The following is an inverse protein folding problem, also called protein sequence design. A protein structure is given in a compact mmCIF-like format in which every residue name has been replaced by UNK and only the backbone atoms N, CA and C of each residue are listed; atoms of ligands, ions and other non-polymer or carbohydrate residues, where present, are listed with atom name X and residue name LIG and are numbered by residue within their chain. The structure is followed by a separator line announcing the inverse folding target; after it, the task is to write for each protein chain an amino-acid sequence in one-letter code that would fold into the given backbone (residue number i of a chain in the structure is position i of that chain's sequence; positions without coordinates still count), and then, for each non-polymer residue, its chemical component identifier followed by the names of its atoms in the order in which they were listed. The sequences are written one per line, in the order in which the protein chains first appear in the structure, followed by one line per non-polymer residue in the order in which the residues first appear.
data_IF_370991105619
#
_entry.id   IF_370991105619
#
_cell.length_a   1.000
_cell.length_b   1.000
_cell.length_c   1.000
_cell.angle_alpha   90.00
_cell.angle_beta   90.00
_cell.angle_gamma   90.00
#
_symmetry.space_group_name_H-M   'P 1'
#
loop_
_entity.id
_entity.type
_entity.pdbx_description
1 polymer ?
#
# COMPACT_ATOMS: atom_id res chain seq x y z
N UNK A 1 -8.33 -1.81 -6.12
CA UNK A 1 -8.71 -0.08 -5.74
C UNK A 1 -8.27 0.40 -6.50
N UNK A 2 -8.33 1.63 -7.08
CA UNK A 2 -7.43 3.57 -6.82
C UNK A 2 -6.45 3.66 -5.80
N UNK A 3 -5.23 3.10 -5.93
CA UNK A 3 -4.54 3.78 -5.17
C UNK A 3 -4.40 5.32 -4.79
N UNK A 4 -4.95 5.63 -3.52
CA UNK A 4 -5.27 7.05 -3.47
C UNK A 4 -3.57 7.58 -2.62
N UNK A 5 -3.68 8.86 -2.37
CA UNK A 5 -1.86 9.68 -2.20
C UNK A 5 -2.09 9.41 -0.97
N UNK A 6 -2.70 9.30 0.31
CA UNK A 6 -2.76 8.55 1.33
C UNK A 6 -1.75 7.00 1.52
N UNK A 7 -2.43 6.15 0.42
CA UNK A 7 -2.00 4.83 0.39
C UNK A 7 -0.78 4.85 -0.07
N UNK A 8 -0.15 5.41 -1.20
CA UNK A 8 0.98 6.32 -1.64
C UNK A 8 2.33 6.54 -0.54
N UNK A 9 1.56 7.50 0.01
CA UNK A 9 2.63 8.09 0.95
C UNK A 9 2.96 7.10 2.39
N UNK A 10 2.03 6.15 2.41
CA UNK A 10 1.98 4.57 3.67
C UNK A 10 2.82 3.80 2.82
N UNK A 11 2.86 3.16 1.29
CA UNK A 11 3.79 3.05 0.37
C UNK A 11 5.11 3.33 0.32
N UNK A 12 5.34 4.77 -0.01
CA UNK A 12 6.66 5.08 0.30
C UNK A 12 7.77 5.18 1.33
N UNK A 13 6.68 5.08 2.47
CA UNK A 13 7.34 5.24 4.00
C UNK A 13 7.88 3.58 3.95
N UNK A 14 7.08 2.68 3.55
CA UNK A 14 7.60 1.11 3.62
C UNK A 14 8.94 1.10 2.91
N UNK A 15 8.97 1.58 1.94
CA UNK A 15 10.22 1.59 1.01
C UNK A 15 11.02 2.07 1.20
N UNK A 16 11.71 3.16 1.81
CA UNK A 16 11.92 4.16 2.68
C UNK A 16 12.77 3.58 4.02
N UNK A 17 12.06 2.99 4.72
CA UNK A 17 12.03 2.92 6.23
C UNK A 17 11.85 1.29 6.83
N UNK A 18 11.16 0.51 5.58
CA UNK A 18 10.56 -0.70 6.00
C UNK A 18 9.32 -0.71 7.05
N UNK A 19 9.27 -1.34 8.53
CA UNK A 19 8.15 -1.97 9.06
C UNK A 19 7.55 0.10 9.73
N UNK A 20 6.55 0.29 9.59
CA UNK A 20 5.97 1.46 9.92
C UNK A 20 5.81 1.36 11.74
N UNK A 21 5.83 0.41 12.03
CA UNK A 21 6.16 0.25 13.63
C UNK A 21 6.96 0.40 14.44
N UNK A 22 7.90 0.49 13.84
CA UNK A 22 9.08 1.10 14.19
C UNK A 22 9.88 2.89 13.66
N UNK A 23 9.03 3.51 12.82
CA UNK A 23 8.86 4.71 12.82
C UNK A 23 8.19 5.39 13.82
N UNK A 24 9.13 6.74 14.32
CA UNK A 24 8.49 8.24 14.18
C UNK A 24 8.06 8.71 13.58
N UNK A 25 6.77 9.53 13.03
CA UNK A 25 6.45 10.64 12.86
C UNK A 25 6.02 11.74 13.18
N UNK A 26 6.00 12.99 12.64
CA UNK A 26 6.01 14.50 13.11
C UNK A 26 4.86 15.07 11.97
N UNK A 27 3.58 15.38 12.13
CA UNK A 27 2.98 15.98 11.66
C UNK A 27 2.82 17.78 12.05
N UNK A 28 3.45 18.70 11.41
CA UNK A 28 3.60 20.15 11.57
C UNK A 28 2.44 20.73 10.62
N UNK A 29 1.93 21.11 11.69
CA UNK A 29 -0.06 21.67 10.74
C UNK A 29 -1.25 20.64 10.96
N UNK A 30 -2.08 21.49 10.81
CA UNK A 30 -3.53 21.09 11.06
C UNK A 30 -4.77 21.48 9.66
N UNK A 31 -3.86 21.27 8.94
CA UNK A 31 -4.41 20.77 7.61
C UNK A 31 -5.01 19.60 7.19
N UNK A 32 -6.25 19.80 6.17
CA UNK A 32 -6.74 18.82 6.00
C UNK A 32 -6.39 17.45 5.14
N UNK A 33 -5.11 17.47 4.53
CA UNK A 33 -4.42 16.91 3.91
C UNK A 33 -3.54 16.20 4.41
N UNK A 34 -3.03 16.90 5.42
CA UNK A 34 -2.28 16.48 6.59
C UNK A 34 -2.23 15.25 7.39
N UNK A 35 -3.79 15.63 8.36
CA UNK A 35 -4.41 14.76 8.98
C UNK A 35 -4.76 13.43 7.96
N UNK A 36 -5.43 13.16 7.04
CA UNK A 36 -5.67 11.96 6.04
C UNK A 36 -4.24 11.22 5.82
N UNK A 37 -3.34 12.37 5.65
CA UNK A 37 -1.87 11.34 5.58
C UNK A 37 -1.91 10.34 6.61
N UNK A 38 -1.36 11.42 7.49
CA UNK A 38 -1.65 10.91 8.83
C UNK A 38 -2.44 9.76 9.49
N UNK A 39 -3.92 10.55 8.94
CA UNK A 39 -5.00 8.62 9.75
C UNK A 39 -4.28 7.48 8.58
N UNK A 40 -3.68 7.76 7.64
CA UNK A 40 -3.53 6.41 6.61
C UNK A 40 -2.43 5.60 6.79
N UNK A 41 -1.10 6.54 7.31
CA UNK A 41 -0.27 6.19 8.47
C UNK A 41 -0.22 5.17 9.57
N UNK A 42 -1.31 5.72 10.33
CA UNK A 42 -1.74 5.22 11.60
C UNK A 42 -2.09 3.70 10.98
N UNK A 43 -3.13 3.67 10.09
CA UNK A 43 -4.00 3.01 9.78
C UNK A 43 -3.01 1.71 8.81
N UNK A 44 -2.04 2.60 8.89
CA UNK A 44 -1.06 0.99 7.98
C UNK A 44 -0.11 0.64 8.90
N UNK A 45 -0.07 1.13 10.05
CA UNK A 45 1.04 0.41 11.01
C UNK A 45 1.70 1.31 11.58
N UNK A 46 1.27 2.65 11.94
CA UNK A 46 2.61 3.37 12.38
C UNK A 46 1.86 3.74 13.90
N UNK A 47 3.09 3.99 14.58
CA UNK A 47 2.82 3.50 15.91
C UNK A 47 2.72 4.95 16.74
N UNK A 48 3.59 5.67 16.36
CA UNK A 48 4.24 6.45 17.21
C UNK A 48 3.97 8.39 16.22
N UNK A 49 3.35 8.81 16.66
CA UNK A 49 2.98 10.30 15.83
C UNK A 49 2.92 11.26 16.77
N UNK A 50 3.80 12.50 16.48
CA UNK A 50 3.45 13.87 17.40
C UNK A 50 3.12 14.72 16.56
N UNK A 51 1.87 15.30 16.97
CA UNK A 51 1.63 16.71 16.10
C UNK A 51 1.91 17.82 16.36
N UNK A 52 2.53 18.85 16.18
CA UNK A 52 2.90 20.44 16.08
C UNK A 52 2.27 21.26 15.33
N UNK A 53 1.88 22.22 16.44
CA UNK A 53 1.54 23.72 15.35
C UNK A 53 2.10 24.71 15.96
N UNK A 54 2.06 25.89 15.66
CA UNK A 54 2.51 27.49 16.32
C UNK A 54 0.76 28.07 17.33
N UNK A 55 -0.35 27.53 16.75
CA UNK A 55 -1.44 27.75 17.62
C UNK A 55 -1.07 26.67 18.43
N UNK A 56 -1.33 26.27 19.78
CA UNK A 56 -1.00 25.04 20.54
C UNK A 56 -2.87 24.33 20.75
N UNK A 57 -3.75 25.04 20.60
CA UNK A 57 -5.49 24.81 20.25
C UNK A 57 -5.80 23.88 19.33
N UNK A 58 -4.83 24.07 18.10
CA UNK A 58 -5.23 23.15 16.98
C UNK A 58 -4.06 22.25 16.96
N UNK A 59 -2.94 21.74 17.54
CA UNK A 59 -2.13 20.73 17.96
C UNK A 59 -3.03 19.96 18.65
N UNK A 60 -3.80 20.24 19.52
CA UNK A 60 -4.07 19.89 20.75
C UNK A 60 -5.43 18.90 20.61
N UNK A 61 -6.29 19.89 19.79
CA UNK A 61 -7.83 19.06 18.78
C UNK A 61 -7.07 17.83 18.03
N UNK A 62 -6.22 17.99 16.87
CA UNK A 62 -5.92 17.52 15.78
C UNK A 62 -5.37 16.27 16.68
N UNK A 63 -4.21 16.09 17.78
CA UNK A 63 -3.69 15.47 18.55
C UNK A 63 -4.65 14.27 19.59
N UNK A 64 -5.81 15.27 20.01
CA UNK A 64 -7.17 14.09 20.67
C UNK A 64 -7.90 13.57 19.60
N UNK A 65 -7.81 14.40 18.20
CA UNK A 65 -8.63 13.27 17.17
C UNK A 65 -8.21 12.63 17.06
N UNK A 66 -6.33 12.36 16.65
CA UNK A 66 -5.59 11.19 16.24
C UNK A 66 -5.27 10.86 17.71
N UNK A 67 -5.48 10.95 18.87
CA UNK A 67 -5.37 9.89 20.10
C UNK A 67 -3.49 9.85 19.67
N UNK A 68 -2.84 10.66 19.61
CA UNK A 68 -1.54 11.09 19.23
C UNK A 68 -1.02 11.94 20.35
N UNK A 69 0.78 12.16 20.08
CA UNK A 69 0.93 13.22 21.20
C UNK A 69 1.40 14.59 20.70
N UNK A 70 1.47 15.75 21.55
CA UNK A 70 1.26 16.74 21.05
C UNK A 70 2.81 17.08 21.45
N UNK A 71 3.73 17.76 20.18
CA UNK A 71 4.84 18.65 21.16
C UNK A 71 4.67 20.34 20.68
N UNK A 72 5.66 20.97 20.89
CA UNK A 72 5.70 22.11 21.47
C UNK A 72 6.58 22.92 20.31
N UNK A 73 5.59 23.98 19.28
CA UNK A 73 6.69 24.26 18.15
C UNK A 73 8.05 24.47 18.36
N UNK A 74 8.44 25.50 19.81
CA UNK A 74 9.73 26.15 19.87
C UNK A 74 10.83 24.67 20.10
N UNK A 75 10.29 23.40 20.16
CA UNK A 75 11.04 22.52 20.06
C UNK A 75 11.62 21.75 19.01
N UNK A 76 10.94 22.12 17.60
CA UNK A 76 10.66 22.20 16.32
C UNK A 76 12.44 21.36 15.70
N UNK A 77 13.28 21.51 15.62
CA UNK A 77 14.56 20.90 15.93
C UNK A 77 14.26 19.44 16.63
N UNK A 78 14.18 19.66 17.47
CA UNK A 78 14.22 18.06 18.30
C UNK A 78 13.42 17.21 17.62
N UNK A 79 11.98 17.71 17.64
CA UNK A 79 11.43 16.71 16.82
C UNK A 79 11.72 16.36 15.69
N UNK A 80 12.32 17.27 14.71
CA UNK A 80 12.81 16.96 13.59
C UNK A 80 13.97 15.63 13.87
N UNK A 81 14.80 16.16 14.88
CA UNK A 81 15.57 14.89 14.96
C UNK A 81 14.83 13.66 15.68
N UNK A 82 13.95 13.09 15.92
CA UNK A 82 13.37 12.05 16.50
C UNK A 82 12.57 11.69 16.00
N UNK A 83 12.01 12.01 14.60
CA UNK A 83 11.22 11.83 13.55
C UNK A 83 12.09 11.17 12.08
N UNK A 84 11.25 9.81 11.72
CA UNK A 84 11.83 9.21 10.35
C UNK A 84 10.88 9.89 9.35
N UNK A 85 9.44 10.10 9.44
CA UNK A 85 8.53 11.10 8.70
C UNK A 85 8.51 11.98 9.00
N UNK A 86 8.09 12.95 8.20
CA UNK A 86 7.77 14.45 8.50
C UNK A 86 6.56 14.65 7.60
N UNK A 87 5.65 15.12 8.15
CA UNK A 87 4.15 15.21 7.36
C UNK A 87 4.59 16.92 7.66
N UNK A 88 3.97 17.77 6.21
CA UNK A 88 3.68 19.27 6.35
C UNK A 88 2.11 19.56 5.86
N UNK A 89 1.63 20.20 6.85
CA UNK A 89 0.45 21.05 6.42
C UNK A 89 -0.20 21.94 7.28
N UNK A 90 0.24 22.90 6.79
CA UNK A 90 0.42 24.31 7.28
C UNK A 90 -0.64 25.26 6.72
N UNK A 91 -0.84 25.04 5.14
CA UNK A 91 -1.43 26.41 4.51
C UNK A 91 -1.20 27.16 4.78
N UNK A 92 0.16 28.07 5.28
CA UNK A 92 -0.05 29.17 5.65
C UNK A 92 1.57 29.66 4.79
N UNK A 93 1.45 30.72 4.14
CA UNK A 93 2.74 31.41 3.87
C UNK A 93 3.67 31.86 4.53
N UNK A 94 3.47 32.01 6.44
CA UNK A 94 3.88 32.10 7.18
C UNK A 94 5.10 31.20 7.57
N UNK A 95 5.17 30.05 6.99
CA UNK A 95 5.54 29.02 7.87
C UNK A 95 6.43 28.18 6.52
N UNK A 96 7.82 27.91 6.71
CA UNK A 96 8.65 27.77 5.66
C UNK A 96 9.19 26.33 6.58
N UNK A 97 9.96 25.39 6.36
CA UNK A 97 10.51 24.31 6.96
C UNK A 97 11.82 24.66 5.63
N UNK A 98 12.85 25.06 6.30
CA UNK A 98 13.71 25.95 5.71
C UNK A 98 14.73 24.56 5.65
N UNK A 99 15.69 24.40 4.22
CA UNK A 99 16.75 23.70 4.17
C UNK A 99 17.97 24.12 5.29
N UNK A 100 18.33 24.32 5.88
CA UNK A 100 19.18 25.05 7.13
C UNK A 100 18.49 24.43 8.31
N UNK A 101 17.62 24.31 8.66
CA UNK A 101 16.48 23.61 9.86
C UNK A 101 17.22 21.94 9.53
N UNK A 102 16.62 21.43 7.81
CA UNK A 102 16.35 19.91 7.50
C UNK A 102 18.07 19.48 7.94
N UNK A 103 18.58 20.15 7.06
CA UNK A 103 20.48 20.08 7.00
C UNK A 103 20.83 19.70 8.69
N UNK A 104 20.17 20.25 9.55
CA UNK A 104 20.70 20.43 10.86
C UNK A 104 19.99 19.70 11.57
N UNK A 105 18.83 19.04 11.55
CA UNK A 105 18.23 18.13 11.79
C UNK A 105 19.13 16.69 11.82
N UNK A 106 19.08 16.68 10.05
CA UNK A 106 20.08 15.25 9.31
C UNK A 106 21.65 15.17 9.93
N UNK A 107 21.73 16.11 10.56
CA UNK A 107 23.31 16.55 11.13
C UNK A 107 23.40 15.57 12.59
N UNK A 108 22.41 16.54 13.06
CA UNK A 108 22.26 15.48 14.49
C UNK A 108 22.06 14.00 14.34
N UNK A 109 21.24 13.16 13.39
CA UNK A 109 20.42 12.56 13.31
C UNK A 109 21.75 11.74 12.73
N UNK A 110 22.88 11.94 13.15
CA UNK A 110 24.19 11.25 12.25
C UNK A 110 23.65 10.66 11.22
N UNK A 111 23.05 11.45 10.31
CA UNK A 111 22.41 10.81 8.39
C UNK A 111 21.33 9.88 8.46
N UNK A 112 20.67 9.84 9.21
CA UNK A 112 19.88 8.77 9.39
C UNK A 112 18.98 9.44 8.39
N UNK A 113 18.01 8.54 7.16
CA UNK A 113 17.18 9.19 6.36
C UNK A 113 15.95 9.69 7.16
N UNK A 114 15.56 10.82 6.20
CA UNK A 114 14.33 11.25 6.78
C UNK A 114 13.66 11.35 5.59
N UNK A 115 12.33 11.39 5.62
CA UNK A 115 11.27 10.96 4.67
C UNK A 115 10.16 12.44 5.03
N UNK A 116 10.19 13.38 4.14
CA UNK A 116 9.60 15.10 4.40
C UNK A 116 8.48 14.96 3.17
N UNK A 117 7.17 14.93 3.72
CA UNK A 117 5.96 14.62 2.72
C UNK A 117 5.59 16.15 3.27
N UNK A 118 5.24 17.26 2.08
CA UNK A 118 4.70 18.21 1.88
C UNK A 118 3.43 18.83 1.33
N UNK A 119 2.55 18.57 2.09
CA UNK A 119 1.18 18.81 1.69
C UNK A 119 0.64 19.83 1.81
N UNK A 120 1.57 20.95 2.11
CA UNK A 120 0.71 22.22 2.24
C UNK A 120 0.59 23.09 0.44
N UNK A 121 -0.44 23.88 0.46
CA UNK A 121 -0.30 24.63 -0.55
C UNK A 121 -0.79 25.90 -0.45
N UNK A 122 0.08 26.65 -0.61
CA UNK A 122 1.44 26.35 -1.23
C UNK A 122 2.21 25.95 -0.48
N UNK A 123 3.72 25.20 -0.95
CA UNK A 123 4.63 24.28 -0.19
C UNK A 123 4.99 24.56 1.46
N UNK A 124 5.10 24.10 1.99
CA UNK A 124 5.34 24.09 3.32
C UNK A 124 7.15 23.65 3.43
N UNK A 125 7.85 23.76 2.30
CA UNK A 125 9.11 22.40 2.91
C UNK A 125 9.77 23.33 1.53
N UNK A 126 11.03 23.65 1.91
CA UNK A 126 12.13 24.57 0.64
C UNK A 126 12.51 23.89 -0.09
N UNK A 127 12.07 23.63 -1.92
CA UNK A 127 12.65 22.71 -2.33
C UNK A 127 13.93 22.57 -2.83
N UNK A 128 14.90 23.60 -2.54
CA UNK A 128 16.48 23.34 -1.89
C UNK A 128 16.65 21.77 -0.65
N UNK A 129 15.76 21.53 -0.27
CA UNK A 129 16.19 20.26 0.21
C UNK A 129 16.13 19.10 -0.68
N UNK A 130 15.78 18.90 -1.86
CA UNK A 130 16.10 17.85 -2.20
C UNK A 130 17.22 17.25 -2.87
N UNK A 131 18.48 18.64 -2.67
CA UNK A 131 19.40 18.51 -2.85
C UNK A 131 20.35 17.79 -1.38
N UNK A 132 19.55 17.49 -0.45
CA UNK A 132 20.17 16.90 0.75
C UNK A 132 20.31 15.39 0.34
N UNK A 133 21.18 14.49 0.64
CA UNK A 133 21.70 13.15 0.15
C UNK A 133 20.82 12.53 1.47
N UNK A 134 20.46 13.09 2.63
CA UNK A 134 19.39 12.10 4.00
C UNK A 134 18.31 12.80 4.04
N UNK A 135 17.56 13.44 2.74
CA UNK A 135 16.51 14.18 3.26
C UNK A 135 15.57 13.41 2.01
N UNK A 136 14.28 12.81 1.96
CA UNK A 136 13.86 12.69 0.98
C UNK A 136 12.51 13.41 0.35
N UNK A 137 12.49 14.38 -0.20
CA UNK A 137 11.30 15.38 -0.28
C UNK A 137 10.07 14.18 -1.41
N UNK A 138 8.79 14.57 -0.73
CA UNK A 138 7.68 14.29 -1.65
C UNK A 138 6.80 15.16 -1.43
N UNK A 139 6.38 16.13 -2.84
CA UNK A 139 5.00 16.53 -2.70
C UNK A 139 3.70 15.49 -3.03
N UNK A 140 2.87 16.62 -2.78
CA UNK A 140 1.44 16.03 -3.53
C UNK A 140 1.37 15.32 -4.37
N UNK A 141 2.00 15.83 -5.65
CA UNK A 141 2.22 16.08 -7.36
C UNK A 141 2.98 14.29 -7.27
N UNK A 142 3.90 14.69 -6.64
CA UNK A 142 5.06 12.91 -6.85
C UNK A 142 4.39 12.03 -5.77
N UNK A 143 3.36 12.05 -5.17
CA UNK A 143 2.73 10.51 -4.59
C UNK A 143 1.62 10.64 -5.46
N UNK A 144 1.13 11.42 -5.93
CA UNK A 144 -0.04 11.27 -7.52
C UNK A 144 0.33 11.07 -8.61
N UNK A 145 1.76 11.04 -8.52
CA UNK A 145 2.60 10.51 -9.56
C UNK A 145 2.97 8.89 -9.22
N UNK A 146 3.59 8.38 -7.94
CA UNK A 146 3.43 7.24 -7.12
C UNK A 146 2.39 6.38 -7.33
N UNK A 147 1.00 7.14 -7.16
CA UNK A 147 -0.22 6.16 -7.32
C UNK A 147 -0.45 5.45 -9.13
N UNK A 148 0.04 6.62 -9.79
CA UNK A 148 -0.12 6.57 -11.41
C UNK A 148 0.46 5.10 -11.83
N UNK A 149 2.02 5.26 -11.84
CA UNK A 149 2.59 4.03 -11.63
C UNK A 149 2.19 2.77 -10.90
N UNK A 150 1.73 2.84 -9.73
CA UNK A 150 1.16 1.73 -9.03
C UNK A 150 0.03 0.80 -9.80
N UNK A 151 -0.83 2.01 -9.70
CA UNK A 151 -2.14 1.25 -10.94
C UNK A 151 -1.41 0.99 -12.21
N UNK A 152 -0.79 1.65 -13.08
CA UNK A 152 -0.12 0.85 -14.30
C UNK A 152 0.65 -0.27 -14.20
N UNK A 153 1.54 -0.61 -12.99
CA UNK A 153 2.43 -1.72 -12.89
C UNK A 153 1.01 -3.06 -12.20
N UNK A 154 0.18 -2.85 -11.71
CA UNK A 154 -1.06 -3.62 -11.14
C UNK A 154 -1.70 -4.00 -12.35
N UNK A 155 -2.13 -3.33 -13.34
CA UNK A 155 -2.66 -3.55 -14.42
C UNK A 155 -2.27 -4.48 -15.54
N UNK A 156 -0.94 -4.43 -15.90
CA UNK A 156 0.39 -5.24 -16.33
C UNK A 156 0.69 -6.44 -15.74
N UNK A 157 0.89 -6.51 -14.46
CA UNK A 157 0.79 -7.66 -13.86
C UNK A 157 -0.42 -8.62 -13.60
N UNK A 158 -2.16 -7.62 -13.56
CA UNK A 158 -2.98 -8.65 -13.81
C UNK A 158 -3.01 -9.05 -15.29
N UNK A 159 -2.74 -8.48 -16.06
CA UNK A 159 -2.31 -9.06 -17.57
C UNK A 159 -2.05 -9.91 -18.01
N UNK A 160 -0.66 -10.15 -17.41
CA UNK A 160 0.16 -10.94 -16.99
C UNK A 160 -0.11 -12.57 -16.67
N UNK A 161 -0.83 -11.96 -15.29
CA UNK A 161 -1.47 -12.96 -14.16
C UNK A 161 -2.77 -14.11 -15.45
N UNK A 162 -3.43 -13.16 -15.81
CA UNK A 162 -4.60 -13.70 -16.86
C UNK A 162 -3.91 -14.71 -17.65
N UNK A 163 -2.64 -13.87 -18.55
CA UNK A 163 -2.33 -14.95 -19.61
C UNK A 163 -1.18 -16.00 -19.37
N UNK A 164 -0.66 -15.89 -17.94
CA UNK A 164 -0.10 -17.51 -17.51
C UNK A 164 -1.16 -18.20 -17.23
N UNK A 165 -2.65 -17.66 -16.53
CA UNK A 165 -3.70 -18.56 -16.27
C UNK A 165 -4.40 -18.75 -17.44
N UNK A 166 -4.59 -18.22 -18.89
CA UNK A 166 -5.10 -19.01 -19.96
C UNK A 166 -4.21 -20.10 -20.72
N UNK A 167 -2.92 -19.80 -20.34
CA UNK A 167 -2.26 -20.67 -21.11
C UNK A 167 -2.16 -21.96 -20.44
N UNK A 168 -1.99 -22.11 -19.23
CA UNK A 168 -2.42 -23.46 -18.29
C UNK A 168 -3.39 -24.05 -18.22
N UNK A 169 -4.79 -22.95 -18.63
CA UNK A 169 -6.09 -23.64 -18.28
C UNK A 169 -6.34 -24.27 -20.25
N UNK A 170 -5.71 -23.85 -20.89
CA UNK A 170 -5.17 -24.20 -22.44
C UNK A 170 -4.50 -25.54 -22.63
N UNK A 171 -3.45 -25.77 -21.71
CA UNK A 171 -2.57 -27.04 -21.46
C UNK A 171 -3.37 -28.22 -21.05
N UNK A 172 -4.40 -27.63 -19.76
CA UNK A 172 -4.96 -28.90 -19.25
C UNK A 172 -6.19 -29.10 -19.78
N UNK A 173 -6.60 -28.28 -21.20
CA UNK A 173 -7.81 -29.22 -22.03
C UNK A 173 -7.54 -30.36 -23.01
N UNK A 174 -5.83 -29.94 -23.27
CA UNK A 174 -5.37 -30.92 -24.55
C UNK A 174 -4.69 -32.53 -23.97
N UNK A 175 -5.11 -32.20 -21.99
CA UNK A 175 -5.08 -33.77 -21.61
C UNK A 175 -6.26 -34.40 -21.19
N UNK A 176 -7.57 -34.28 -21.42
CA UNK A 176 -8.57 -34.54 -21.13
C UNK A 176 -9.45 -34.82 -22.94
N UNK A 177 -8.98 -36.07 -23.20
CA UNK A 177 -8.76 -36.32 -24.57
C UNK A 177 -10.20 -38.21 -23.63
N UNK A 178 -11.25 -37.42 -23.05
CA UNK A 178 -12.29 -38.29 -23.14
C UNK A 178 -13.50 -37.53 -23.31
N UNK A 179 -14.61 -38.15 -24.07
CA UNK A 179 -15.64 -37.64 -24.78
C UNK A 179 -16.46 -37.55 -23.90
N UNK A 180 -16.79 -35.97 -23.25
CA UNK A 180 -17.52 -35.62 -22.03
C UNK A 180 -18.54 -34.69 -22.81
N UNK A 181 -19.59 -34.81 -22.31
CA UNK A 181 -21.60 -34.20 -22.21
C UNK A 181 -21.02 -32.92 -22.04
N UNK A 182 -21.49 -32.10 -23.68
CA UNK A 182 -21.44 -30.93 -23.81
C UNK A 182 -21.94 -30.30 -22.61
N UNK A 183 -23.01 -30.71 -21.52
CA UNK A 183 -23.60 -30.12 -20.21
C UNK A 183 -22.72 -30.03 -18.96
N UNK A 184 -21.48 -31.03 -18.94
CA UNK A 184 -20.96 -31.12 -18.07
C UNK A 184 -19.36 -30.16 -18.16
N UNK A 185 -19.36 -29.62 -19.76
CA UNK A 185 -18.37 -28.53 -20.27
C UNK A 185 -18.36 -27.40 -19.87
N UNK A 186 -19.40 -26.91 -19.92
CA UNK A 186 -20.30 -25.51 -19.58
C UNK A 186 -20.38 -25.56 -17.84
N UNK A 187 -20.72 -26.33 -17.15
CA UNK A 187 -20.73 -26.34 -15.49
C UNK A 187 -19.34 -26.06 -14.89
N UNK A 188 -18.58 -27.26 -15.70
CA UNK A 188 -16.86 -27.36 -15.42
C UNK A 188 -16.17 -25.98 -15.96
N UNK A 189 -16.47 -25.01 -16.74
CA UNK A 189 -15.98 -23.93 -17.42
C UNK A 189 -16.22 -23.12 -16.60
N UNK A 190 -17.70 -22.26 -16.24
CA UNK A 190 -18.03 -21.82 -15.19
C UNK A 190 -17.31 -21.81 -14.10
N UNK A 191 -17.27 -22.97 -13.00
CA UNK A 191 -16.16 -23.32 -11.86
C UNK A 191 -15.13 -22.28 -11.81
N UNK A 192 -14.42 -23.17 -13.32
CA UNK A 192 -12.72 -22.17 -13.63
C UNK A 192 -12.73 -21.11 -13.44
N UNK A 193 -13.97 -20.40 -14.45
CA UNK A 193 -13.83 -18.90 -14.56
C UNK A 193 -13.93 -18.12 -13.33
N UNK A 194 -14.43 -19.09 -12.25
CA UNK A 194 -14.89 -18.21 -10.92
C UNK A 194 -13.59 -18.99 -9.93
N UNK A 195 -12.52 -19.37 -9.96
CA UNK A 195 -11.96 -19.49 -9.48
C UNK A 195 -10.66 -18.93 -9.69
N UNK A 196 -10.83 -18.78 -11.32
CA UNK A 196 -9.86 -18.09 -12.09
C UNK A 196 -9.76 -16.59 -11.08
N UNK A 197 -11.13 -15.86 -11.10
CA UNK A 197 -11.21 -14.28 -10.69
C UNK A 197 -11.22 -14.32 -9.80
N UNK A 198 -11.11 -15.59 -8.39
CA UNK A 198 -10.78 -15.30 -7.28
C UNK A 198 -9.46 -15.16 -6.93
N UNK A 199 -8.56 -16.05 -7.68
CA UNK A 199 -6.86 -16.42 -7.99
C UNK A 199 -6.07 -15.44 -7.78
N UNK A 200 -6.84 -14.60 -8.75
CA UNK A 200 -6.51 -12.76 -9.67
C UNK A 200 -6.81 -12.22 -8.52
N UNK A 201 -7.63 -12.09 -7.83
CA UNK A 201 -7.84 -11.28 -6.68
C UNK A 201 -7.45 -11.46 -5.38
N UNK A 202 -6.79 -12.64 -5.06
CA UNK A 202 -6.46 -12.67 -3.64
C UNK A 202 -4.67 -12.54 -4.31
N UNK A 203 -4.50 -12.47 -5.33
CA UNK A 203 -2.76 -12.42 -5.71
C UNK A 203 -2.36 -10.95 -5.52
N UNK A 204 -3.56 -10.40 -5.42
CA UNK A 204 -3.07 -8.45 -5.74
C UNK A 204 -2.61 -8.01 -6.76
N UNK A 205 -2.67 -8.75 -8.09
CA UNK A 205 -2.11 -8.98 -9.35
C UNK A 205 -0.65 -9.58 -9.50
N UNK A 206 0.19 -10.03 -8.23
CA UNK A 206 0.87 -10.97 -8.43
C UNK A 206 0.93 -11.96 -9.42
N UNK A 207 1.57 -12.53 -10.59
CA UNK A 207 0.76 -13.57 -11.54
C UNK A 207 1.48 -14.80 -11.08
N UNK A 208 2.89 -15.19 -10.04
CA UNK A 208 3.08 -16.37 -9.59
C UNK A 208 2.49 -16.83 -8.61
N UNK A 209 1.99 -15.82 -7.78
CA UNK A 209 0.65 -16.29 -6.83
C UNK A 209 -0.24 -16.44 -6.75
N UNK A 210 -1.02 -15.70 -8.20
CA UNK A 210 -2.38 -15.88 -9.16
C UNK A 210 -2.29 -17.50 -9.24
N UNK A 211 -1.14 -17.89 -9.90
CA UNK A 211 -1.03 -19.02 -10.38
C UNK A 211 -0.84 -20.42 -9.43
N UNK A 212 0.08 -20.11 -8.48
CA UNK A 212 0.07 -21.02 -7.39
C UNK A 212 -1.89 -21.12 -6.48
N UNK A 213 -2.74 -19.88 -6.57
CA UNK A 213 -3.76 -20.39 -5.47
C UNK A 213 -4.68 -21.27 -6.44
N UNK A 214 -4.74 -20.47 -7.98
CA UNK A 214 -5.27 -21.49 -8.74
C UNK A 214 -5.23 -23.01 -9.07
N UNK A 215 -3.92 -23.25 -9.02
CA UNK A 215 -3.33 -24.74 -8.50
C UNK A 215 -3.88 -25.24 -7.73
N UNK A 216 -3.67 -24.68 -6.78
CA UNK A 216 -4.03 -25.19 -5.16
C UNK A 216 -5.64 -25.48 -5.57
N UNK A 217 -5.97 -24.13 -5.85
CA UNK A 217 -7.82 -25.07 -6.12
C UNK A 217 -8.42 -25.64 -6.94
N UNK A 218 -7.12 -25.72 -7.82
CA UNK A 218 -8.09 -26.96 -8.83
C UNK A 218 -7.69 -28.15 -8.18
N UNK A 219 -6.39 -28.26 -7.94
CA UNK A 219 -6.19 -29.50 -6.81
C UNK A 219 -7.35 -29.90 -5.81
N UNK A 220 -7.75 -28.71 -5.30
CA UNK A 220 -8.51 -29.04 -4.09
C UNK A 220 -10.07 -29.79 -4.60
N UNK A 221 -10.41 -28.98 -5.44
CA UNK A 221 -11.71 -29.28 -6.15
C UNK A 221 -11.54 -30.49 -7.22
N UNK A 222 -10.65 -30.88 -8.55
CA UNK A 222 -10.47 -32.07 -9.08
C UNK A 222 -10.38 -33.37 -8.19
N UNK A 223 -10.15 -33.31 -6.92
CA UNK A 223 -10.13 -34.52 -6.10
C UNK A 223 -11.78 -34.47 -5.53
N UNK A 224 -12.70 -33.43 -5.94
CA UNK A 224 -14.11 -34.07 -5.81
C UNK A 224 -14.95 -33.91 -6.96
N UNK A 225 -14.42 -34.20 -7.98
CA UNK A 225 -14.57 -34.49 -9.60
C UNK A 225 -14.21 -35.98 -10.11
N UNK A 226 -13.82 -36.81 -9.04
CA UNK A 226 -13.37 -38.49 -9.41
C UNK A 226 -13.44 -39.18 -8.06
N UNK A 227 -14.74 -39.13 -8.14
CA UNK A 227 -14.93 -40.34 -7.35
C UNK A 227 -15.86 -41.03 -8.07
N UNK A 228 -15.23 -42.15 -8.56
CA UNK A 228 -16.23 -43.40 -9.27
C UNK A 228 -17.32 -43.14 -8.15
N UNK A 229 -18.43 -43.59 -8.88
CA UNK A 229 -19.50 -44.26 -8.10
C UNK A 229 -19.01 -45.75 -8.33
N UNK A 230 -19.19 -45.73 -7.07
CA UNK A 230 -19.39 -47.54 -6.44
C UNK A 230 -20.68 -47.84 -7.05
N UNK A 231 -20.00 -49.57 -7.75
CA UNK A 231 -21.78 -49.78 -8.49
C UNK A 231 -22.43 -50.72 -7.41
N UNK A 232 -23.12 -50.35 -7.38
CA UNK A 232 -24.40 -51.05 -6.19
C UNK A 232 -24.36 -52.48 -6.95
N UNK A 233 -24.43 -53.39 -5.37
CA UNK A 233 -24.77 -54.85 -5.85
C UNK A 233 -25.78 -55.76 -6.53
N UNK A 234 -25.20 -56.34 -7.70
CA UNK A 234 -26.12 -57.17 -8.28
C UNK A 234 -26.94 -58.02 -7.54
N UNK A 235 -27.67 -57.86 -7.13
CA UNK A 235 -28.86 -58.80 -6.65
C UNK A 235 -29.45 -59.24 -7.89
N UNK A 236 -28.63 -60.84 -8.30
CA UNK A 236 -29.22 -61.59 -9.29
C UNK A 236 -30.11 -62.67 -7.69
N UNK A 237 -30.96 -62.88 -7.56
CA UNK A 237 -32.47 -64.32 -7.54
C UNK A 237 -33.40 -63.92 -7.83
#
# INVERSE_FOLDING_TARGET
SPVSIPAAAAQVTRDLHGDLAQCDALLIGAGEMGEMLATSLLSAGLSHLVVTHPIISKAEALGQQLNCHIGPIEELLQLLVNSDIVLTSMNSRRFSLTRDTITSATTMRRRKPILLIDAGVPGDIDHTTEELEDAFLYTLDDLERVTREGAETREVGAEKAWKIVDEEANQLSFFSQKPFNVNEQRASAGSIEKLRKKAVIDSLGDADKATRLLLQSLKRNGNRLVTPMEDGPNDTD
#
